data_IF_177967754789
#
_entry.id   IF_177967754789
#
_cell.length_a   1.000
_cell.length_b   1.000
_cell.length_c   1.000
_cell.angle_alpha   90.00
_cell.angle_beta   90.00
_cell.angle_gamma   90.00
#
_symmetry.space_group_name_H-M   'P 1'
#
loop_
_entity.id
_entity.type
_entity.pdbx_description
1 polymer ?
#
# COMPACT_ATOMS: atom_id res chain seq x y z
N UNK A 1 7.21 13.92 20.59
CA UNK A 1 6.48 12.27 20.94
C UNK A 1 7.47 11.27 20.70
N UNK A 2 7.23 10.30 21.79
CA UNK A 2 7.80 8.84 21.67
C UNK A 2 7.08 7.93 20.73
N UNK A 3 7.60 7.15 20.08
CA UNK A 3 7.39 6.17 19.37
C UNK A 3 5.81 5.53 19.61
N UNK A 4 6.44 4.91 21.11
CA UNK A 4 5.85 3.84 21.88
C UNK A 4 4.00 4.50 21.63
N UNK A 5 4.23 6.22 22.48
CA UNK A 5 3.13 6.63 22.77
C UNK A 5 2.26 6.95 21.20
N UNK A 6 3.01 7.29 19.87
CA UNK A 6 2.11 7.21 19.18
C UNK A 6 1.51 5.98 18.33
N UNK A 7 2.38 4.87 18.95
CA UNK A 7 1.81 3.47 18.05
C UNK A 7 0.76 3.25 19.10
N UNK A 8 0.88 3.67 20.70
CA UNK A 8 -0.40 3.26 21.33
C UNK A 8 -1.53 3.92 20.88
N UNK A 9 -1.63 5.50 20.60
CA UNK A 9 -2.71 6.30 20.01
C UNK A 9 -3.21 5.88 18.81
N UNK A 10 -2.32 5.57 18.01
CA UNK A 10 -2.99 4.65 16.60
C UNK A 10 -3.72 3.66 16.27
N UNK A 11 -3.14 2.52 17.21
CA UNK A 11 -3.46 1.54 17.66
C UNK A 11 -4.55 1.41 18.30
N UNK A 12 -4.78 2.24 19.21
CA UNK A 12 -6.00 2.83 20.26
C UNK A 12 -7.28 3.35 19.12
N UNK A 13 -6.98 3.93 17.94
CA UNK A 13 -7.85 4.64 16.99
C UNK A 13 -8.21 3.66 16.33
N UNK A 14 -7.24 2.44 15.78
CA UNK A 14 -7.58 1.60 14.72
C UNK A 14 -8.39 0.52 15.35
N UNK A 15 -8.48 0.21 16.66
CA UNK A 15 -9.14 -1.00 17.65
C UNK A 15 -11.03 -0.22 17.50
N UNK A 16 -11.15 0.95 17.90
CA UNK A 16 -11.82 1.71 18.01
C UNK A 16 -12.73 1.89 16.66
N UNK A 17 -12.06 2.15 15.53
CA UNK A 17 -12.87 1.77 14.40
C UNK A 17 -13.87 0.45 14.38
N UNK A 18 -13.16 -0.46 14.82
CA UNK A 18 -14.44 -1.75 15.08
C UNK A 18 -15.65 -1.07 15.60
N UNK A 19 -15.85 -0.11 16.03
CA UNK A 19 -16.15 -0.11 17.24
C UNK A 19 -17.87 1.51 17.20
N UNK A 20 -17.30 2.61 15.89
CA UNK A 20 -18.44 3.39 15.54
C UNK A 20 -17.62 4.62 14.71
N UNK A 21 -15.88 4.63 14.94
CA UNK A 21 -15.79 6.10 14.35
C UNK A 21 -15.16 5.84 13.18
N UNK A 22 -15.16 6.55 12.36
CA UNK A 22 -15.01 7.14 10.48
C UNK A 22 -13.51 6.62 10.33
N UNK A 23 -13.02 5.85 9.96
CA UNK A 23 -11.66 5.32 9.42
C UNK A 23 -11.22 7.33 8.61
N UNK A 24 -10.23 8.00 8.58
CA UNK A 24 -9.85 9.10 8.11
C UNK A 24 -9.63 9.45 6.86
N UNK A 25 -9.55 7.73 5.74
CA UNK A 25 -9.38 7.91 4.49
C UNK A 25 -11.31 8.40 3.54
N UNK A 26 -11.34 9.25 2.80
CA UNK A 26 -11.93 9.44 1.98
C UNK A 26 -13.34 8.24 1.68
N UNK A 27 -13.05 6.91 2.31
CA UNK A 27 -14.04 5.96 2.07
C UNK A 27 -14.80 5.67 3.24
N UNK A 28 -14.24 6.30 4.83
CA UNK A 28 -14.62 6.28 6.06
C UNK A 28 -14.86 4.29 6.60
N UNK A 29 -13.90 3.78 6.03
CA UNK A 29 -13.63 2.06 6.49
C UNK A 29 -12.34 2.13 5.52
N UNK A 30 -11.71 0.72 6.37
CA UNK A 30 -10.54 -0.05 6.31
C UNK A 30 -10.57 -1.40 4.93
N UNK A 31 -9.98 -0.95 4.00
CA UNK A 31 -9.80 -2.44 3.06
C UNK A 31 -10.04 -3.65 4.18
N UNK A 32 -11.05 -4.57 3.68
CA UNK A 32 -11.09 -5.85 4.12
C UNK A 32 -9.68 -6.68 3.75
N UNK A 33 -8.98 -6.59 2.45
CA UNK A 33 -8.00 -7.56 2.11
C UNK A 33 -6.41 -6.77 3.09
N UNK A 34 -6.49 -6.09 3.42
CA UNK A 34 -5.03 -5.64 4.04
C UNK A 34 -5.33 -5.57 5.75
N UNK A 35 -6.43 -5.62 6.13
CA UNK A 35 -6.43 -6.13 7.79
C UNK A 35 -4.93 -6.87 8.30
N UNK A 36 -5.39 -8.22 7.84
CA UNK A 36 -3.98 -9.01 8.54
C UNK A 36 -2.52 -8.17 8.12
N UNK A 37 -2.39 -8.28 7.22
CA UNK A 37 -1.23 -7.28 7.53
C UNK A 37 -0.89 -6.43 8.25
N UNK A 38 -1.91 -5.16 8.17
CA UNK A 38 -1.79 -4.25 9.56
C UNK A 38 -1.86 -4.82 10.52
N UNK A 39 -2.36 -5.91 10.98
CA UNK A 39 -2.74 -6.80 11.85
C UNK A 39 -1.05 -6.98 12.83
N UNK A 40 -1.12 -8.05 11.94
CA UNK A 40 0.83 -8.76 11.91
C UNK A 40 1.57 -7.80 12.02
N UNK A 41 1.85 -6.23 11.32
CA UNK A 41 2.94 -5.27 11.39
C UNK A 41 2.47 -4.32 12.90
N UNK A 42 1.67 -4.06 13.02
CA UNK A 42 0.72 -3.40 14.31
C UNK A 42 1.65 -4.21 15.55
N UNK A 43 1.11 -5.41 15.59
CA UNK A 43 1.43 -6.37 16.24
C UNK A 43 3.09 -6.67 16.90
N UNK A 44 3.93 -5.70 15.96
CA UNK A 44 5.27 -6.59 16.37
C UNK A 44 5.74 -4.79 17.01
N UNK A 45 6.53 -4.40 18.19
CA UNK A 45 6.99 -3.85 18.86
C UNK A 45 7.61 -2.92 18.04
N UNK A 46 8.52 -3.08 17.22
CA UNK A 46 9.22 -2.04 16.32
C UNK A 46 8.34 -1.26 15.38
N UNK A 47 7.10 -1.66 14.75
CA UNK A 47 6.30 -0.81 13.81
C UNK A 47 4.75 -0.59 14.28
N UNK A 48 4.49 0.40 13.10
CA UNK A 48 2.66 0.62 13.43
C UNK A 48 2.69 1.59 11.97
N UNK A 49 0.97 0.86 11.61
CA UNK A 49 0.74 1.49 10.13
C UNK A 49 0.38 2.70 10.36
N UNK A 50 0.06 3.45 9.42
CA UNK A 50 -0.47 5.17 10.04
C UNK A 50 -1.20 5.60 8.59
N UNK A 51 -1.22 4.73 7.50
CA UNK A 51 -2.37 4.83 6.59
C UNK A 51 -2.40 3.66 5.46
N UNK A 52 -2.95 2.77 4.76
CA UNK A 52 -3.39 2.17 4.05
C UNK A 52 -4.24 2.19 2.73
N UNK A 53 -4.11 1.50 2.10
CA UNK A 53 -5.23 1.38 0.84
C UNK A 53 -4.81 0.27 0.14
N UNK A 54 -5.84 -0.97 0.04
CA UNK A 54 -5.26 -2.35 -0.88
C UNK A 54 -5.42 -2.35 -1.97
N UNK A 55 -5.65 -1.38 -2.70
CA UNK A 55 -5.83 -1.00 -4.18
C UNK A 55 -7.60 -0.37 -4.67
N UNK A 56 -7.43 0.06 -5.91
CA UNK A 56 -8.62 0.56 -6.18
C UNK A 56 -8.28 0.93 -7.71
N UNK A 57 -9.52 1.10 -8.74
CA UNK A 57 -9.62 1.71 -9.53
C UNK A 57 -10.82 2.57 -9.76
N UNK A 58 -10.07 3.44 -10.32
CA UNK A 58 -10.51 4.74 -10.54
C UNK A 58 -10.82 5.84 -11.59
N UNK A 59 -11.68 6.91 -11.35
CA UNK A 59 -11.70 7.64 -12.59
C UNK A 59 -11.88 9.39 -12.40
N UNK A 60 -10.82 9.92 -12.71
CA UNK A 60 -10.22 11.48 -12.10
C UNK A 60 -10.60 12.03 -13.10
N UNK A 61 -11.33 13.17 -12.67
CA UNK A 61 -11.13 14.58 -13.54
C UNK A 61 -10.43 15.56 -13.22
N UNK A 62 -9.30 15.72 -13.61
CA UNK A 62 -8.49 16.87 -13.14
C UNK A 62 -9.63 18.43 -13.29
N UNK A 63 -9.07 19.56 -12.25
CA UNK A 63 -9.86 20.42 -11.77
C UNK A 63 -9.62 21.34 -13.01
N UNK A 64 -10.71 22.59 -13.28
CA UNK A 64 -10.14 23.78 -14.07
C UNK A 64 -9.47 24.52 -13.93
N UNK A 65 -8.84 25.00 -15.02
CA UNK A 65 -7.49 25.94 -14.45
C UNK A 65 -8.29 27.54 -14.47
N UNK A 66 -8.17 28.43 -12.93
CA UNK A 66 -8.32 30.04 -13.20
C UNK A 66 -7.72 30.32 -14.16
N UNK A 67 -8.26 31.47 -14.68
CA UNK A 67 -7.07 32.79 -15.93
C UNK A 67 -6.42 33.35 -14.96
N UNK A 68 -6.76 33.17 -13.78
CA UNK A 68 -6.53 34.44 -12.73
C UNK A 68 -4.83 34.51 -12.43
N UNK A 69 -4.09 33.83 -12.85
CA UNK A 69 -2.70 34.00 -12.52
C UNK A 69 -2.03 33.12 -11.53
N UNK A 70 -3.28 32.67 -10.56
CA UNK A 70 -2.66 32.30 -9.87
C UNK A 70 -2.62 30.61 -9.66
N UNK A 71 -1.77 29.82 -9.88
CA UNK A 71 -1.59 28.74 -10.47
C UNK A 71 -2.06 27.53 -9.25
N UNK A 72 -3.23 27.37 -8.61
CA UNK A 72 -3.60 26.56 -7.75
C UNK A 72 -5.05 25.93 -8.66
N UNK A 73 -4.64 25.05 -9.45
CA UNK A 73 -6.20 24.49 -9.86
C UNK A 73 -7.25 23.87 -8.85
N UNK A 74 -8.35 24.11 -8.96
CA UNK A 74 -9.36 23.57 -8.24
C UNK A 74 -9.18 22.08 -7.93
N UNK A 75 -9.32 21.98 -6.81
CA UNK A 75 -9.25 20.32 -6.41
C UNK A 75 -9.91 19.51 -7.60
N UNK A 76 -9.42 18.18 -8.45
CA UNK A 76 -9.85 17.54 -9.40
C UNK A 76 -11.05 16.42 -8.22
N UNK A 77 -12.18 16.02 -9.27
CA UNK A 77 -12.81 15.38 -8.91
C UNK A 77 -12.83 13.61 -9.08
N UNK A 78 -13.44 13.05 -8.10
CA UNK A 78 -13.75 11.50 -8.72
C UNK A 78 -15.18 11.40 -9.02
N UNK A 79 -14.44 10.61 -10.55
CA UNK A 79 -16.15 10.55 -11.04
C UNK A 79 -16.64 8.51 -10.66
N UNK A 80 -15.07 7.97 -10.72
CA UNK A 80 -16.08 6.47 -9.92
C UNK A 80 -14.59 6.16 -9.31
N UNK A 81 -14.80 5.29 -7.90
CA UNK A 81 -13.72 4.76 -6.84
C UNK A 81 -14.24 3.14 -7.21
N UNK A 82 -13.21 2.25 -7.02
CA UNK A 82 -13.86 1.25 -6.37
C UNK A 82 -12.71 0.09 -5.90
N UNK A 83 -12.66 0.08 -4.65
CA UNK A 83 -11.68 -0.88 -4.34
C UNK A 83 -11.88 -2.90 -4.38
N UNK A 84 -12.59 -2.80 -5.41
CA UNK A 84 -12.80 -3.90 -5.60
C UNK A 84 -13.07 -4.35 -7.20
N UNK A 85 -12.91 -6.04 -7.47
CA UNK A 85 -12.81 -5.94 -8.77
C UNK A 85 -13.91 -5.80 -9.61
N UNK A 86 -14.33 -4.61 -10.49
CA UNK A 86 -15.35 -5.22 -10.97
C UNK A 86 -16.14 -5.87 -11.79
N UNK A 87 -17.21 -6.47 -11.43
CA UNK A 87 -18.02 -7.57 -12.27
C UNK A 87 -18.31 -7.31 -13.40
N UNK A 88 -18.46 -7.77 -14.22
CA UNK A 88 -18.68 -7.51 -16.14
C UNK A 88 -20.47 -8.02 -15.83
N UNK A 89 -20.92 -7.13 -16.60
CA UNK A 89 -22.14 -7.97 -17.21
C UNK A 89 -21.90 -9.02 -18.28
N UNK A 90 -22.82 -10.36 -18.05
CA UNK A 90 -22.94 -11.20 -18.81
C UNK A 90 -24.17 -11.19 -20.55
N UNK A 91 -23.09 -9.97 -20.89
CA UNK A 91 -23.86 -9.21 -22.09
C UNK A 91 -23.32 -8.90 -23.46
N UNK A 92 -23.88 -8.45 -24.12
CA UNK A 92 -23.10 -8.18 -25.75
C UNK A 92 -22.09 -7.73 -25.60
N UNK A 93 -21.63 -7.06 -26.53
CA UNK A 93 -19.90 -6.56 -26.50
C UNK A 93 -20.87 -4.89 -26.09
N UNK A 94 -21.55 -4.59 -27.28
CA UNK A 94 -22.21 -3.30 -27.41
C UNK A 94 -22.82 -2.66 -26.11
N UNK A 95 -23.50 -3.81 -25.34
CA UNK A 95 -24.28 -3.68 -24.04
C UNK A 95 -23.31 -3.39 -22.69
N UNK A 96 -22.61 -4.30 -23.16
CA UNK A 96 -21.16 -4.02 -21.80
C UNK A 96 -20.57 -2.90 -22.26
N UNK A 97 -20.17 -2.47 -23.23
CA UNK A 97 -19.96 -0.41 -23.58
C UNK A 97 -20.58 0.14 -22.86
N UNK A 98 -21.85 -0.19 -22.94
CA UNK A 98 -22.94 1.49 -22.73
C UNK A 98 -22.80 1.03 -20.96
N UNK A 99 -23.03 -0.94 -20.88
CA UNK A 99 -22.85 -0.74 -19.30
C UNK A 99 -21.35 0.22 -18.51
N UNK A 100 -20.51 0.44 -18.87
CA UNK A 100 -19.42 0.97 -18.93
C UNK A 100 -19.09 2.02 -18.75
N UNK A 101 -19.62 2.76 -20.12
CA UNK A 101 -19.86 4.15 -19.75
C UNK A 101 -20.88 4.54 -18.69
N UNK A 102 -21.98 4.29 -17.95
CA UNK A 102 -22.57 4.12 -17.10
C UNK A 102 -22.47 3.94 -16.01
N UNK A 103 -21.54 3.01 -15.48
CA UNK A 103 -20.72 2.82 -14.62
C UNK A 103 -20.05 3.41 -14.29
N UNK A 104 -18.91 4.29 -14.87
CA UNK A 104 -17.92 5.09 -14.97
C UNK A 104 -17.79 6.40 -14.89
N UNK A 105 -18.71 6.80 -15.76
CA UNK A 105 -19.11 8.44 -15.57
C UNK A 105 -20.85 8.59 -15.05
N UNK A 106 -21.20 7.27 -14.80
CA UNK A 106 -22.64 8.01 -14.03
C UNK A 106 -23.77 8.56 -14.74
N UNK A 107 -24.43 9.64 -14.26
CA UNK A 107 -25.44 10.31 -15.24
C UNK A 107 -24.57 11.42 -15.67
N UNK A 108 -23.76 11.53 -16.46
CA UNK A 108 -22.50 12.62 -16.73
C UNK A 108 -23.04 12.53 -18.30
N UNK A 109 -23.36 13.79 -18.95
CA UNK A 109 -23.29 13.96 -20.57
C UNK A 109 -22.09 13.91 -21.10
N UNK A 110 -22.14 12.19 -22.31
CA UNK A 110 -20.69 12.13 -22.62
C UNK A 110 -21.16 12.08 -24.64
N UNK A 111 -19.79 12.36 -24.95
CA UNK A 111 -19.99 12.06 -26.27
C UNK A 111 -18.54 12.21 -26.74
N UNK A 112 -18.52 11.04 -28.18
CA UNK A 112 -17.49 10.85 -28.72
C UNK A 112 -16.90 11.82 -29.38
N UNK A 113 -15.20 12.48 -29.08
CA UNK A 113 -15.02 13.16 -29.61
C UNK A 113 -14.27 12.96 -31.14
N UNK A 114 -15.50 13.71 -31.95
CA UNK A 114 -14.92 13.23 -33.54
C UNK A 114 -13.73 13.93 -34.26
N UNK A 115 -12.70 13.51 -33.94
CA UNK A 115 -11.13 14.61 -34.39
C UNK A 115 -10.87 15.69 -33.77
N UNK A 116 -12.00 16.56 -32.77
CA UNK A 116 -11.35 18.49 -32.97
C UNK A 116 -10.10 18.10 -32.02
N UNK A 117 -9.29 19.23 -32.57
CA UNK A 117 -8.20 19.58 -32.14
C UNK A 117 -8.12 19.78 -30.51
N UNK A 118 -7.35 19.08 -29.63
CA UNK A 118 -7.07 19.19 -28.25
C UNK A 118 -6.51 20.85 -28.10
N UNK A 119 -6.83 21.47 -27.12
CA UNK A 119 -6.52 22.32 -26.88
C UNK A 119 -5.70 21.96 -25.68
N UNK A 120 -4.34 22.34 -25.52
CA UNK A 120 -3.35 21.59 -24.51
C UNK A 120 -3.67 22.19 -22.72
N UNK A 121 -4.75 22.80 -22.61
CA UNK A 121 -5.23 23.09 -21.44
C UNK A 121 -6.36 22.67 -20.72
N UNK A 122 -7.03 21.51 -21.40
CA UNK A 122 -8.82 20.91 -21.20
C UNK A 122 -8.34 20.19 -19.72
N UNK A 123 -8.60 20.41 -19.10
CA UNK A 123 -8.89 19.25 -17.73
C UNK A 123 -9.28 18.11 -18.40
N UNK A 124 -7.95 16.76 -18.12
CA UNK A 124 -8.01 15.49 -18.54
C UNK A 124 -9.13 14.69 -17.66
N UNK A 125 -9.23 13.91 -18.20
CA UNK A 125 -10.46 12.97 -17.38
C UNK A 125 -9.37 11.36 -17.39
N UNK A 126 -8.72 10.86 -16.20
CA UNK A 126 -7.86 9.83 -16.42
C UNK A 126 -8.20 8.36 -15.77
N UNK A 127 -8.42 7.67 -16.67
CA UNK A 127 -8.50 5.97 -15.59
C UNK A 127 -7.37 5.59 -15.17
N UNK A 128 -7.94 5.21 -13.72
CA UNK A 128 -6.22 4.63 -13.19
C UNK A 128 -6.59 3.39 -12.37
N UNK A 129 -5.78 2.70 -12.05
CA UNK A 129 -5.97 1.69 -11.04
C UNK A 129 -4.03 1.72 -10.42
N UNK A 130 -4.81 1.55 -9.27
CA UNK A 130 -3.62 2.11 -8.32
C UNK A 130 -3.41 1.15 -7.12
N UNK A 131 -2.61 0.49 -6.82
CA UNK A 131 -2.31 -1.26 -6.44
C UNK A 131 -2.22 -0.68 -4.60
N UNK A 132 -1.78 -1.72 -4.27
CA UNK A 132 -1.68 -1.25 -2.55
C UNK A 132 -0.57 -0.40 -2.29
N UNK A 133 -1.15 0.64 -1.35
CA UNK A 133 -0.27 1.20 -0.38
C UNK A 133 -0.48 1.10 0.89
N UNK A 134 0.96 1.11 1.80
CA UNK A 134 0.92 1.14 2.96
C UNK A 134 1.87 1.88 3.41
N UNK A 135 1.48 3.06 4.33
CA UNK A 135 2.65 3.86 5.26
C UNK A 135 2.97 2.94 6.06
N UNK A 136 4.19 2.88 7.17
CA UNK A 136 4.58 2.33 8.11
C UNK A 136 5.50 3.03 8.90
N UNK A 137 5.46 3.39 10.07
CA UNK A 137 6.12 4.42 11.30
C UNK A 137 7.09 3.23 11.76
N UNK A 138 8.23 3.23 12.05
CA UNK A 138 9.51 1.68 12.74
C UNK A 138 9.45 3.05 13.87
N UNK A 139 10.45 1.90 14.88
CA UNK A 139 11.02 2.70 16.21
C UNK A 139 12.39 3.23 15.68
N UNK A 140 13.14 2.47 14.82
CA UNK A 140 14.48 2.40 14.33
C UNK A 140 14.52 2.97 12.97
N UNK A 141 15.49 3.35 12.29
CA UNK A 141 16.29 3.32 11.19
C UNK A 141 16.63 1.82 10.35
N UNK A 142 17.24 0.90 11.36
CA UNK A 142 17.04 -0.36 11.63
C UNK A 142 16.23 -1.31 10.89
N UNK A 143 14.85 -0.90 11.47
CA UNK A 143 13.32 -1.57 11.90
C UNK A 143 13.17 -0.92 10.32
N UNK A 144 12.99 0.14 9.74
CA UNK A 144 12.49 0.71 8.82
C UNK A 144 13.10 -0.50 7.47
N UNK A 145 14.25 -0.34 7.75
CA UNK A 145 15.35 -0.61 6.70
C UNK A 145 15.18 -2.40 6.19
N UNK A 146 14.97 -3.12 7.19
CA UNK A 146 14.42 -4.44 7.42
C UNK A 146 13.37 -4.53 6.64
N UNK A 147 12.15 -4.06 6.87
CA UNK A 147 10.92 -3.99 6.97
C UNK A 147 11.04 -3.51 5.19
N UNK A 148 11.82 -2.17 5.17
CA UNK A 148 11.95 -2.08 3.17
C UNK A 148 12.57 -3.27 2.42
N UNK A 149 13.40 -3.86 2.81
CA UNK A 149 13.86 -4.94 2.48
C UNK A 149 13.12 -5.54 1.98
N UNK A 150 12.16 -6.41 2.80
CA UNK A 150 11.01 -7.79 2.48
C UNK A 150 10.37 -6.90 1.57
N UNK A 151 9.74 -5.97 1.72
CA UNK A 151 8.83 -5.32 0.66
C UNK A 151 9.44 -5.48 -0.92
N UNK A 152 10.86 -4.66 -0.58
CA UNK A 152 11.66 -5.01 -2.31
C UNK A 152 11.82 -6.04 -2.70
N UNK A 153 11.89 -7.23 -1.59
CA UNK A 153 11.92 -8.93 -2.36
C UNK A 153 10.94 -9.36 -2.46
N UNK A 154 9.98 -8.99 -1.96
CA UNK A 154 8.03 -9.45 -2.82
C UNK A 154 8.02 -8.66 -4.22
N UNK A 155 8.72 -7.31 -4.30
CA UNK A 155 8.34 -7.03 -5.83
C UNK A 155 7.65 -5.64 -5.42
N UNK A 156 7.82 -5.37 -4.13
CA UNK A 156 6.86 -3.56 -4.27
C UNK A 156 8.29 -2.64 -4.54
N UNK A 157 8.96 -2.99 -5.39
CA UNK A 157 10.23 -2.10 -6.07
C UNK A 157 9.91 -0.83 -5.85
N UNK A 158 8.82 0.13 -5.80
CA UNK A 158 8.99 1.49 -5.53
C UNK A 158 8.88 1.95 -4.03
N UNK A 159 8.51 0.75 -3.15
CA UNK A 159 8.86 1.16 -1.89
C UNK A 159 10.05 1.72 -1.16
N UNK A 160 10.41 2.54 -0.20
CA UNK A 160 11.07 3.19 0.47
C UNK A 160 11.35 4.03 1.58
N UNK A 161 11.93 4.21 2.15
CA UNK A 161 11.99 4.98 3.99
C UNK A 161 11.83 6.54 3.03
N UNK A 162 11.01 7.46 3.69
CA UNK A 162 10.83 8.47 3.72
C UNK A 162 11.43 9.56 4.78
N UNK A 163 12.06 10.23 3.98
CA UNK A 163 13.16 11.55 4.76
C UNK A 163 12.38 12.37 6.21
N UNK A 164 12.76 11.71 7.07
CA UNK A 164 11.74 12.63 8.04
C UNK A 164 13.12 12.64 9.35
N UNK A 165 13.10 13.78 10.03
CA UNK A 165 14.09 13.78 10.87
C UNK A 165 13.55 13.55 12.23
N UNK A 166 12.37 12.83 12.89
CA UNK A 166 11.45 12.90 14.02
C UNK A 166 11.29 11.28 13.74
N UNK A 167 10.83 10.96 12.79
CA UNK A 167 9.87 9.56 12.62
C UNK A 167 10.41 8.67 11.59
N UNK A 168 10.98 7.42 11.51
CA UNK A 168 11.48 6.72 10.34
C UNK A 168 10.51 6.04 10.33
N UNK A 169 9.91 6.84 8.88
CA UNK A 169 8.87 6.72 7.84
C UNK A 169 8.73 5.56 7.35
N UNK A 170 8.26 4.69 6.59
CA UNK A 170 8.57 4.12 5.36
C UNK A 170 6.98 3.70 4.46
N UNK A 171 7.29 3.68 3.14
CA UNK A 171 5.77 3.43 1.92
C UNK A 171 6.39 1.80 1.20
N UNK A 172 5.40 1.60 1.65
CA UNK A 172 5.18 0.37 0.54
C UNK A 172 4.09 0.44 -0.74
N UNK A 173 5.13 0.18 -1.51
CA UNK A 173 4.52 0.86 -3.02
C UNK A 173 4.60 0.04 -4.00
N UNK A 174 3.97 -0.40 -5.28
CA UNK A 174 3.93 -0.97 -6.19
C UNK A 174 4.17 -0.63 -7.57
N UNK A 175 4.81 -1.04 -8.79
CA UNK A 175 4.86 -0.48 -9.61
C UNK A 175 3.81 -1.22 -10.33
N UNK A 176 2.79 -1.41 -10.07
CA UNK A 176 1.38 -2.53 -10.42
C UNK A 176 0.38 -1.13 -10.95
N UNK A 177 0.82 -0.28 -11.84
CA UNK A 177 -0.27 0.98 -11.72
C UNK A 177 -1.06 0.92 -13.52
N UNK A 178 -2.41 1.08 -13.41
CA UNK A 178 -2.34 2.08 -14.75
C UNK A 178 -3.06 3.42 -14.46
N UNK A 179 -2.38 4.24 -15.70
CA UNK A 179 -2.59 6.02 -15.22
C UNK A 179 -2.96 6.73 -17.12
N UNK A 180 -4.07 6.88 -17.44
CA UNK A 180 -4.22 6.98 -18.53
C UNK A 180 -5.46 7.76 -18.79
N UNK A 181 -5.46 8.79 -20.06
CA UNK A 181 -6.00 9.87 -20.52
C UNK A 181 -7.28 9.42 -21.08
N UNK A 182 -8.57 9.72 -20.14
CA UNK A 182 -9.98 8.63 -21.33
C UNK A 182 -10.58 9.64 -22.18
N UNK A 183 -10.75 10.83 -21.51
CA UNK A 183 -11.85 11.90 -21.58
C UNK A 183 -10.80 13.30 -21.92
N UNK A 184 -11.57 14.29 -22.04
CA UNK A 184 -11.75 15.69 -21.41
C UNK A 184 -13.20 16.22 -20.82
N UNK A 185 -13.37 17.43 -20.30
CA UNK A 185 -14.04 17.83 -19.90
C UNK A 185 -14.20 19.20 -20.41
N UNK A 186 -15.29 19.81 -20.86
CA UNK A 186 -15.85 20.52 -21.26
C UNK A 186 -16.90 21.09 -21.41
N UNK A 187 -17.57 22.69 -20.56
CA UNK A 187 -18.69 23.00 -20.52
C UNK A 187 -19.80 22.16 -20.25
N UNK A 188 -19.10 21.05 -18.48
CA UNK A 188 -19.99 19.99 -18.13
C UNK A 188 -20.03 18.84 -18.74
N UNK A 189 -19.53 18.18 -20.37
CA UNK A 189 -19.84 17.86 -21.25
C UNK A 189 -18.43 16.92 -21.10
N UNK A 190 -18.47 15.84 -21.22
CA UNK A 190 -17.46 14.89 -21.09
C UNK A 190 -16.99 14.18 -22.41
N UNK A 191 -15.67 14.25 -23.42
CA UNK A 191 -15.83 14.18 -24.85
C UNK A 191 -14.73 13.18 -24.79
N UNK A 192 -15.11 12.20 -24.92
CA UNK A 192 -14.26 10.63 -24.79
C UNK A 192 -12.89 10.78 -25.97
N UNK A 193 -11.52 10.48 -25.52
CA UNK A 193 -10.50 10.36 -26.46
C UNK A 193 -10.30 8.92 -27.00
N UNK A 194 -11.35 8.16 -26.51
CA UNK A 194 -11.13 6.77 -26.22
C UNK A 194 -12.35 6.08 -26.77
N UNK A 195 -12.29 4.85 -27.74
CA UNK A 195 -13.51 4.08 -27.91
C UNK A 195 -14.33 3.63 -26.64
N UNK A 196 -15.64 3.20 -26.48
CA UNK A 196 -15.96 2.92 -25.21
C UNK A 196 -15.61 1.30 -25.45
N UNK A 197 -15.10 0.75 -26.18
CA UNK A 197 -14.45 -1.17 -26.08
C UNK A 197 -13.30 -0.51 -24.99
N UNK A 198 -12.48 0.40 -25.57
CA UNK A 198 -11.12 0.73 -24.81
C UNK A 198 -11.12 0.77 -23.16
N UNK A 199 -12.32 1.43 -23.21
CA UNK A 199 -12.57 1.51 -21.54
C UNK A 199 -12.74 -0.29 -21.54
N UNK A 200 -13.92 -0.82 -21.87
CA UNK A 200 -13.64 -2.51 -21.08
C UNK A 200 -12.98 -3.10 -21.14
N UNK A 201 -11.39 -2.56 -21.84
CA UNK A 201 -10.17 -3.46 -21.83
C UNK A 201 -9.29 -3.37 -20.81
N UNK A 202 -9.68 -1.32 -20.40
CA UNK A 202 -9.32 -1.51 -18.87
C UNK A 202 -9.75 -1.53 -17.74
N UNK A 203 -11.54 -1.95 -17.58
CA UNK A 203 -11.55 -2.46 -16.73
C UNK A 203 -11.29 -4.23 -16.73
N UNK A 204 -10.98 -4.81 -17.75
CA UNK A 204 -10.32 -6.51 -17.88
C UNK A 204 -8.99 -6.29 -17.21
N UNK A 205 -7.72 -5.32 -17.62
CA UNK A 205 -6.49 -5.12 -17.35
C UNK A 205 -6.58 -5.11 -15.43
N UNK A 206 -7.70 -4.42 -15.61
CA UNK A 206 -7.22 -3.39 -14.05
C UNK A 206 -7.90 -5.01 -12.98
N UNK A 207 -8.54 -5.84 -13.88
CA UNK A 207 -9.65 -7.05 -12.70
C UNK A 207 -7.65 -7.55 -12.94
N UNK A 208 -7.33 -8.13 -13.95
CA UNK A 208 -6.21 -8.40 -13.75
C UNK A 208 -5.15 -7.95 -12.86
N UNK A 209 -5.23 -6.96 -12.86
CA UNK A 209 -4.16 -6.50 -11.66
C UNK A 209 -4.34 -6.52 -10.54
N UNK A 210 -6.09 -6.11 -10.03
CA UNK A 210 -6.21 -6.32 -8.81
C UNK A 210 -6.01 -8.12 -8.27
N UNK A 211 -6.19 -9.16 -9.23
CA UNK A 211 -5.61 -10.52 -8.95
C UNK A 211 -4.23 -10.29 -8.84
N UNK A 212 -3.14 -9.67 -9.19
CA UNK A 212 -2.03 -9.39 -9.14
C UNK A 212 -1.78 -8.95 -7.75
N UNK A 213 -2.41 -8.09 -7.76
CA UNK A 213 -1.85 -7.14 -6.49
C UNK A 213 -2.47 -8.03 -5.18
N UNK A 214 -3.62 -9.16 -5.16
CA UNK A 214 -4.03 -9.59 -4.01
C UNK A 214 -2.78 -10.83 -4.03
N UNK A 215 -2.35 -11.70 -4.66
CA UNK A 215 -1.04 -12.45 -5.05
C UNK A 215 -0.20 -11.90 -3.84
N UNK A 216 0.01 -10.85 -4.44
CA UNK A 216 1.49 -10.05 -4.06
C UNK A 216 1.05 -9.48 -2.48
N UNK A 217 0.19 -8.89 -2.18
CA UNK A 217 -0.41 -8.58 -0.63
C UNK A 217 -0.39 -10.22 0.01
N UNK A 218 -0.67 -11.06 -0.01
CA UNK A 218 -0.62 -12.90 0.71
C UNK A 218 1.36 -13.30 0.72
N UNK A 219 1.33 -12.67 -0.74
CA UNK A 219 3.26 -13.02 -0.23
C UNK A 219 4.00 -12.12 0.61
N UNK A 220 3.59 -10.46 0.29
CA UNK A 220 3.55 -9.83 1.67
C UNK A 220 3.75 -10.26 3.39
N UNK A 221 2.28 -10.65 3.24
CA UNK A 221 1.83 -10.91 4.91
C UNK A 221 2.78 -12.25 4.98
N UNK A 222 2.97 -13.30 4.07
CA UNK A 222 3.73 -14.20 4.09
C UNK A 222 5.38 -14.32 4.78
N UNK A 223 5.52 -13.14 3.87
CA UNK A 223 6.97 -12.85 4.09
C UNK A 223 7.27 -11.93 5.91
N UNK A 224 6.55 -11.08 5.58
CA UNK A 224 6.37 -10.31 7.22
C UNK A 224 6.20 -11.33 8.40
N UNK A 225 4.97 -12.62 8.34
CA UNK A 225 4.51 -12.91 9.37
C UNK A 225 6.02 -13.46 9.72
N UNK A 226 7.00 -14.28 8.82
CA UNK A 226 7.76 -15.36 8.97
C UNK A 226 9.46 -14.42 9.67
N UNK A 227 9.16 -13.31 9.17
CA UNK A 227 10.08 -12.31 9.48
C UNK A 227 9.87 -11.68 10.84
N UNK A 228 8.72 -11.85 11.25
CA UNK A 228 8.56 -11.29 12.86
C UNK A 228 8.46 -12.14 13.43
N UNK A 229 8.16 -13.70 13.23
CA UNK A 229 8.58 -15.13 14.04
C UNK A 229 9.66 -15.24 14.08
N UNK A 230 10.88 -14.69 13.42
CA UNK A 230 12.54 -15.24 13.16
C UNK A 230 12.84 -14.84 14.83
N UNK A 231 13.42 -15.95 15.89
CA UNK A 231 14.40 -14.97 17.04
C UNK A 231 15.26 -14.33 16.70
N UNK A 232 15.05 -13.09 17.77
CA UNK A 232 16.01 -11.85 17.74
C UNK A 232 17.37 -12.27 17.25
N UNK A 233 17.81 -12.34 16.06
CA UNK A 233 19.26 -12.01 15.73
C UNK A 233 20.50 -11.74 16.82
N UNK A 234 20.74 -12.39 17.00
CA UNK A 234 21.90 -12.16 18.35
C UNK A 234 22.82 -11.46 17.33
N UNK A 235 23.16 -10.01 18.07
CA UNK A 235 24.22 -8.85 17.28
C UNK A 235 25.89 -9.78 17.13
N UNK A 236 26.45 -9.27 16.59
CA UNK A 236 28.09 -9.49 16.85
C UNK A 236 28.54 -9.54 17.66
N UNK A 237 27.72 -8.82 18.84
CA UNK A 237 28.55 -8.98 20.37
C UNK A 237 28.39 -9.55 21.32
N UNK A 238 26.53 -9.74 21.40
CA UNK A 238 26.24 -10.81 21.74
C UNK A 238 26.43 -12.13 21.66
N UNK A 239 26.89 -12.46 20.04
CA UNK A 239 27.72 -13.52 19.60
C UNK A 239 28.53 -13.81 20.11
N UNK A 240 29.75 -12.50 20.20
CA UNK A 240 30.72 -12.90 20.71
C UNK A 240 30.52 -13.27 21.77
N UNK A 241 30.08 -12.14 22.72
CA UNK A 241 29.77 -12.65 24.71
C UNK A 241 29.41 -13.94 25.30
N UNK A 242 28.10 -14.55 24.26
CA UNK A 242 28.22 -15.85 23.92
C UNK A 242 29.22 -16.73 24.03
N UNK A 243 29.67 -16.76 22.59
CA UNK A 243 30.98 -17.55 22.41
C UNK A 243 31.92 -17.50 23.74
N UNK A 244 32.11 -16.52 24.19
CA UNK A 244 33.36 -16.08 25.22
C UNK A 244 32.89 -16.74 26.72
N UNK A 245 31.43 -16.84 26.57
CA UNK A 245 31.16 -16.88 28.17
C UNK A 245 30.36 -18.79 28.00
N UNK A 246 30.22 -19.58 27.10
CA UNK A 246 29.94 -21.12 26.38
C UNK A 246 31.68 -21.59 26.55
N UNK A 247 32.67 -20.80 25.97
CA UNK A 247 33.45 -21.07 26.01
C UNK A 247 34.72 -21.22 27.71
N UNK A 248 34.59 -20.45 28.61
CA UNK A 248 34.80 -20.16 29.92
C UNK A 248 33.91 -21.64 30.35
N UNK A 249 33.24 -21.91 30.28
CA UNK A 249 32.13 -23.07 30.97
C UNK A 249 32.83 -24.16 30.58
N UNK A 250 32.74 -24.29 29.05
CA UNK A 250 33.57 -25.72 28.64
C UNK A 250 34.98 -25.81 29.64
N UNK A 251 35.78 -24.63 29.85
CA UNK A 251 37.42 -24.87 30.47
C UNK A 251 37.07 -25.27 31.58
N UNK A 252 36.19 -24.84 32.58
CA UNK A 252 35.65 -25.14 34.20
C UNK A 252 34.88 -26.40 34.07
N UNK A 253 34.09 -26.59 33.13
CA UNK A 253 33.67 -28.56 33.28
C UNK A 253 34.64 -29.15 32.58
N UNK A 254 35.89 -29.16 32.25
CA UNK A 254 37.15 -29.91 31.56
C UNK A 254 38.39 -29.82 32.95
N UNK A 255 38.59 -28.65 33.59
CA UNK A 255 39.29 -28.62 34.89
C UNK A 255 38.13 -29.31 35.92
N UNK A 256 37.31 -29.09 36.15
CA UNK A 256 36.59 -29.94 37.02
C UNK A 256 36.49 -31.45 37.11
N UNK A 257 36.48 -32.18 35.58
CA UNK A 257 36.92 -33.70 35.18
C UNK A 257 38.14 -34.01 35.03
N UNK A 258 39.32 -33.10 35.26
CA UNK A 258 40.44 -33.27 35.63
C UNK A 258 41.06 -32.87 36.95
N UNK A 259 40.12 -32.73 38.22
CA UNK A 259 40.56 -32.70 38.97
C UNK A 259 40.84 -34.32 39.73
N UNK A 260 42.43 -34.47 40.19
CA UNK A 260 42.52 -36.03 40.54
C UNK A 260 41.72 -36.05 42.04
N UNK A 261 40.94 -37.68 41.88
CA UNK A 261 40.22 -37.67 42.79
C UNK A 261 41.34 -38.03 43.99
N UNK A 262 41.16 -37.22 45.36
CA UNK A 262 41.57 -36.95 46.56
C UNK A 262 42.01 -38.49 46.95
N UNK A 263 43.58 -38.34 47.23
CA UNK A 263 43.94 -39.88 48.10
C UNK A 263 43.33 -39.20 49.67
N UNK A 264 42.30 -40.50 49.46
CA UNK A 264 41.60 -40.79 50.42
C UNK A 264 42.42 -41.90 51.47
N UNK A 265 42.68 -41.73 52.22
CA UNK A 265 43.24 -42.20 53.52
C UNK A 265 44.10 -43.80 53.20
#
# INVERSE_FOLDING_TARGET
>A
MDFEARKRDIVTHLALEESNERDKSPKGYIDVPIVELMRLINGHADYVTTSSCSGRIAVYAEGEAEDDGCKTAKGGEWLYVTHERVGLPDKSMQEQCQWCLETVFGSSKVVSSGGSVLSPHQPLIYFKFEPLVLHVEASSAEAADSLTSIALQVGYRNSGIIPSRTRHMLAIRSTLKLDLPIAYRRNNIIHLLVEPSYLLLLIHMSNAKFDQNLDRLQLLEDHVQQFLNKPPVESKQERRIRKQREGREKQLRLQALCQPFGKGV
#
